data_IF_188134167105
#
_entry.id   IF_188134167105
#
_cell.length_a   1.000
_cell.length_b   1.000
_cell.length_c   1.000
_cell.angle_alpha   90.00
_cell.angle_beta   90.00
_cell.angle_gamma   90.00
#
_symmetry.space_group_name_H-M   'P 1'
#
loop_
_entity.id
_entity.type
_entity.pdbx_description
1 polymer ?
#
# COMPACT_ATOMS: atom_id res chain seq x y z
N UNK A 1 -5.99 22.60 54.62
CA UNK A 1 -5.80 21.28 55.37
C UNK A 1 -4.46 20.60 55.20
N UNK A 2 -3.26 21.11 55.34
CA UNK A 2 -2.11 20.48 54.62
C UNK A 2 -1.49 19.35 55.94
N UNK A 3 -1.10 18.45 55.40
CA UNK A 3 0.27 17.71 56.19
C UNK A 3 0.90 17.03 54.92
N UNK A 4 2.58 17.19 55.72
CA UNK A 4 3.79 16.88 54.99
C UNK A 4 3.77 15.22 54.91
N UNK A 5 5.46 15.48 53.80
CA UNK A 5 5.76 14.43 54.30
C UNK A 5 7.11 14.40 55.29
N UNK A 6 7.29 13.18 55.46
CA UNK A 6 9.33 12.81 56.32
C UNK A 6 9.83 12.55 54.87
N UNK A 7 10.86 13.36 55.10
CA UNK A 7 12.20 13.35 54.52
C UNK A 7 13.08 12.74 55.37
N UNK A 8 13.45 11.53 54.58
CA UNK A 8 14.63 10.73 55.49
C UNK A 8 16.17 10.74 54.37
N UNK A 9 16.91 11.57 54.96
CA UNK A 9 17.77 11.53 54.17
C UNK A 9 18.92 10.29 55.37
N UNK A 10 19.82 9.78 54.17
CA UNK A 10 20.67 8.75 54.09
C UNK A 10 21.61 9.43 54.10
N UNK A 11 22.91 9.59 55.12
CA UNK A 11 24.49 10.09 55.08
C UNK A 11 25.01 9.18 54.77
N UNK A 12 25.99 8.75 53.29
CA UNK A 12 26.25 7.85 53.02
C UNK A 12 27.97 8.46 53.98
N UNK A 13 28.48 7.10 54.70
CA UNK A 13 30.09 7.59 55.10
C UNK A 13 30.82 6.99 54.66
N UNK A 14 32.09 7.91 54.24
CA UNK A 14 33.04 7.32 53.36
C UNK A 14 34.59 6.56 53.61
N UNK A 15 35.13 5.48 52.88
CA UNK A 15 35.53 4.75 53.93
C UNK A 15 37.34 5.06 54.06
N UNK A 16 37.63 5.17 55.32
CA UNK A 16 39.13 5.40 55.72
C UNK A 16 40.13 4.60 55.03
N UNK A 17 41.06 5.23 54.68
CA UNK A 17 42.34 4.50 54.02
C UNK A 17 43.49 3.53 54.77
N UNK A 18 43.71 1.95 54.24
CA UNK A 18 44.42 1.77 55.04
C UNK A 18 45.81 1.55 54.87
N UNK A 19 46.83 2.13 55.65
CA UNK A 19 48.05 1.86 55.48
C UNK A 19 48.75 0.92 55.45
N UNK A 20 49.10 0.56 54.00
CA UNK A 20 50.25 -0.94 53.41
C UNK A 20 51.53 -0.34 53.55
N UNK A 21 52.26 -1.34 55.01
CA UNK A 21 53.96 -1.13 55.20
C UNK A 21 54.57 -2.05 54.54
N UNK A 22 55.53 -1.05 53.98
CA UNK A 22 56.40 -1.39 52.80
C UNK A 22 57.59 -1.78 53.06
N UNK A 23 57.71 -2.69 54.34
CA UNK A 23 58.94 -2.93 54.51
C UNK A 23 59.59 -4.14 54.46
N UNK A 24 59.05 -5.42 53.54
CA UNK A 24 59.54 -6.49 53.36
C UNK A 24 60.27 -6.52 51.93
N UNK A 25 60.43 -5.65 51.38
CA UNK A 25 60.66 -5.44 49.81
C UNK A 25 61.85 -5.18 49.10
N UNK A 26 62.75 -4.17 50.62
CA UNK A 26 63.99 -3.64 50.52
C UNK A 26 65.04 -4.80 50.54
N UNK A 27 64.86 -5.91 51.36
CA UNK A 27 65.57 -7.04 51.52
C UNK A 27 65.88 -8.16 50.59
N UNK A 28 64.70 -8.24 49.73
CA UNK A 28 65.19 -9.11 48.49
C UNK A 28 65.62 -8.56 47.38
N UNK A 29 66.09 -7.29 47.15
CA UNK A 29 66.91 -6.62 46.23
C UNK A 29 68.40 -6.83 46.44
N UNK A 30 68.94 -6.27 47.71
CA UNK A 30 70.53 -6.58 47.85
C UNK A 30 71.07 -7.90 48.10
N UNK A 31 69.87 -9.27 47.79
CA UNK A 31 70.63 -10.48 47.38
C UNK A 31 70.90 -11.12 45.94
N UNK A 32 70.05 -10.04 45.35
CA UNK A 32 70.28 -10.50 43.68
C UNK A 32 71.79 -9.40 43.19
N UNK A 33 72.22 -8.95 43.66
CA UNK A 33 73.05 -7.94 43.44
C UNK A 33 74.55 -8.55 43.63
N UNK A 34 74.75 -9.92 44.34
CA UNK A 34 76.32 -10.52 45.03
C UNK A 34 76.08 -11.58 44.23
N UNK A 35 74.61 -12.05 43.11
CA UNK A 35 75.12 -13.20 42.50
C UNK A 35 75.50 -12.66 41.30
N UNK A 36 75.29 -11.55 40.82
CA UNK A 36 75.51 -11.25 39.22
C UNK A 36 76.68 -11.17 39.06
N UNK A 37 77.78 -11.02 39.85
CA UNK A 37 79.02 -10.51 39.43
C UNK A 37 79.89 -11.65 39.44
N UNK A 38 79.91 -12.96 39.61
CA UNK A 38 80.32 -13.92 39.63
C UNK A 38 80.21 -14.94 38.25
N UNK A 39 79.12 -14.73 37.67
CA UNK A 39 78.85 -15.18 35.83
C UNK A 39 79.83 -14.55 35.03
N UNK A 40 79.84 -14.00 35.16
CA UNK A 40 80.50 -12.43 33.54
C UNK A 40 82.12 -12.91 33.86
N UNK A 41 82.35 -13.04 35.07
CA UNK A 41 84.05 -13.59 34.95
C UNK A 41 84.40 -14.94 34.67
N UNK A 42 83.85 -16.25 34.63
CA UNK A 42 83.82 -16.91 34.11
C UNK A 42 83.87 -17.83 31.96
N UNK A 43 82.91 -16.23 31.82
CA UNK A 43 82.50 -16.00 30.19
C UNK A 43 83.65 -15.27 29.34
N UNK A 44 84.71 -14.93 29.92
CA UNK A 44 85.87 -13.99 29.57
C UNK A 44 87.26 -14.66 29.28
N UNK A 45 87.26 -16.05 29.98
CA UNK A 45 88.69 -16.57 29.75
C UNK A 45 88.39 -18.21 29.04
N UNK A 46 87.48 -18.32 28.44
CA UNK A 46 87.99 -19.27 27.40
C UNK A 46 87.29 -18.95 26.15
N UNK A 47 87.91 -18.78 25.12
CA UNK A 47 87.78 -18.24 24.12
C UNK A 47 87.53 -20.02 22.97
N UNK A 48 86.34 -20.16 23.01
CA UNK A 48 86.17 -21.24 22.02
C UNK A 48 86.39 -20.81 20.02
N UNK A 49 86.57 -21.40 19.28
CA UNK A 49 87.13 -21.40 18.32
C UNK A 49 85.13 -21.59 17.42
N UNK A 50 85.57 -21.12 16.19
CA UNK A 50 84.42 -20.52 15.54
C UNK A 50 84.12 -22.23 14.50
N UNK A 51 83.07 -22.52 14.72
CA UNK A 51 82.41 -23.67 14.25
C UNK A 51 81.76 -22.99 12.50
N UNK A 52 82.03 -23.75 11.22
CA UNK A 52 81.66 -23.10 10.43
C UNK A 52 80.20 -23.35 10.30
N UNK A 53 79.55 -22.27 9.50
CA UNK A 53 78.48 -21.82 8.56
C UNK A 53 77.48 -22.97 8.53
N UNK A 54 76.46 -22.21 9.34
CA UNK A 54 75.13 -22.72 9.24
C UNK A 54 74.62 -21.73 8.01
N UNK A 55 74.23 -22.47 7.32
CA UNK A 55 73.48 -22.03 6.17
C UNK A 55 72.06 -21.17 6.88
N UNK A 56 71.92 -19.88 6.35
CA UNK A 56 70.46 -19.87 6.44
C UNK A 56 69.29 -20.42 5.77
N UNK A 57 68.50 -21.11 6.41
CA UNK A 57 67.45 -21.78 6.03
C UNK A 57 66.80 -20.78 6.39
N UNK A 58 66.14 -20.51 5.36
CA UNK A 58 64.86 -19.65 4.76
C UNK A 58 63.78 -19.90 5.95
N UNK A 59 62.96 -18.93 6.77
CA UNK A 59 62.15 -18.81 7.94
C UNK A 59 60.99 -20.85 7.04
N UNK A 60 60.63 -21.76 8.05
CA UNK A 60 59.90 -22.16 7.29
C UNK A 60 58.41 -21.43 6.59
N UNK A 61 58.25 -21.91 5.31
CA UNK A 61 56.69 -21.22 5.24
C UNK A 61 55.99 -21.52 6.42
N UNK A 62 54.90 -20.33 6.38
CA UNK A 62 53.64 -20.68 6.96
C UNK A 62 52.24 -21.50 6.46
N UNK A 63 51.93 -22.53 6.66
CA UNK A 63 51.07 -23.48 6.03
C UNK A 63 49.76 -22.30 6.29
N UNK A 64 49.04 -22.23 5.14
CA UNK A 64 47.77 -21.24 4.94
C UNK A 64 46.72 -22.27 3.75
N UNK A 65 45.39 -21.70 3.95
CA UNK A 65 44.03 -21.64 3.25
C UNK A 65 44.08 -20.29 2.53
N UNK A 66 44.13 -20.84 0.91
CA UNK A 66 43.90 -19.90 0.01
C UNK A 66 41.94 -19.89 0.06
N UNK A 67 41.50 -18.98 -0.10
CA UNK A 67 40.35 -18.43 -1.06
C UNK A 67 40.45 -17.81 -2.03
N UNK A 68 39.98 -17.69 -2.93
CA UNK A 68 39.32 -17.09 -4.28
C UNK A 68 38.29 -15.61 -3.60
N UNK A 69 38.80 -14.57 -3.25
CA UNK A 69 37.62 -13.68 -3.19
C UNK A 69 36.84 -13.43 -3.80
N UNK A 70 35.61 -13.94 -3.14
CA UNK A 70 34.29 -13.62 -3.49
C UNK A 70 33.41 -12.42 -3.57
N UNK A 71 32.99 -12.49 -5.17
CA UNK A 71 31.92 -11.14 -5.16
C UNK A 71 30.62 -11.62 -4.71
N UNK A 72 29.55 -10.68 -4.34
CA UNK A 72 28.78 -10.29 -4.00
C UNK A 72 28.08 -9.43 -3.98
N UNK A 73 26.61 -9.60 -3.83
CA UNK A 73 25.51 -8.20 -4.12
C UNK A 73 25.76 -7.61 -2.28
N UNK A 74 26.36 -6.19 -2.22
CA UNK A 74 26.25 -5.56 -1.14
C UNK A 74 25.43 -4.47 -0.94
N UNK A 75 24.75 -4.23 0.03
CA UNK A 75 23.25 -3.35 0.21
C UNK A 75 24.30 -2.69 1.33
N UNK A 76 23.61 -0.97 1.00
CA UNK A 76 23.54 0.01 2.05
C UNK A 76 22.20 -0.57 2.11
N UNK A 77 21.47 -0.18 3.98
CA UNK A 77 20.06 -0.37 4.01
C UNK A 77 20.02 -0.69 5.39
N UNK A 78 18.53 0.01 5.89
CA UNK A 78 18.36 0.64 7.16
C UNK A 78 17.22 -0.03 7.26
N UNK A 79 17.27 -0.51 8.74
CA UNK A 79 15.71 -1.05 9.36
C UNK A 79 14.89 0.19 9.77
N UNK A 80 13.61 0.05 9.68
CA UNK A 80 12.87 1.08 10.20
C UNK A 80 11.56 -0.09 11.33
N UNK A 81 11.30 0.41 12.14
CA UNK A 81 9.80 -0.06 12.47
C UNK A 81 8.31 0.82 11.65
N UNK A 82 8.07 -0.45 10.99
CA UNK A 82 6.90 0.20 10.10
C UNK A 82 5.51 -0.63 10.76
N UNK A 83 4.09 0.18 10.56
CA UNK A 83 3.13 -0.50 10.60
C UNK A 83 2.50 -0.70 9.21
N UNK A 84 1.56 -2.16 9.62
CA UNK A 84 0.73 -2.06 8.54
C UNK A 84 -0.63 -1.31 8.49
N UNK A 85 -0.81 -0.99 7.74
CA UNK A 85 -2.75 -0.08 7.30
C UNK A 85 -3.31 -0.64 6.47
N UNK A 86 -4.51 -1.11 6.63
CA UNK A 86 -5.66 -1.68 5.66
C UNK A 86 -5.51 -0.46 4.82
N UNK A 87 -5.79 -0.81 3.13
CA UNK A 87 -6.00 0.03 2.11
C UNK A 87 -7.19 0.61 2.16
N UNK A 88 -8.07 0.00 2.63
CA UNK A 88 -9.64 0.83 2.74
C UNK A 88 -10.34 -0.18 4.08
N UNK A 89 -10.55 0.76 5.01
CA UNK A 89 -11.48 0.43 6.12
C UNK A 89 -12.73 1.09 6.46
N UNK A 90 -13.76 0.92 6.66
CA UNK A 90 -15.29 1.71 6.71
C UNK A 90 -15.67 1.00 7.86
N UNK A 91 -15.93 2.11 8.86
CA UNK A 91 -17.53 1.14 9.67
C UNK A 91 -18.83 1.95 9.03
N UNK A 92 -19.55 1.08 9.01
CA UNK A 92 -21.14 1.22 8.62
C UNK A 92 -22.06 1.26 9.22
N UNK A 93 -22.69 2.42 8.78
CA UNK A 93 -23.67 3.50 9.13
C UNK A 93 -25.10 3.40 8.84
N UNK A 94 -26.48 3.32 9.30
CA UNK A 94 -27.46 3.19 8.51
C UNK A 94 -27.50 4.85 8.28
N UNK A 95 -28.39 4.95 7.04
CA UNK A 95 -28.60 6.50 6.54
C UNK A 95 -29.87 6.73 7.20
N UNK A 96 -30.53 5.71 7.91
CA UNK A 96 -31.88 5.81 7.98
C UNK A 96 -32.06 5.16 9.65
N UNK A 97 -33.42 5.33 10.75
CA UNK A 97 -33.27 5.00 11.64
C UNK A 97 -34.30 3.29 11.34
N UNK A 98 -34.34 2.49 12.09
CA UNK A 98 -35.42 1.46 12.21
C UNK A 98 -34.47 0.35 13.18
N UNK A 99 -35.51 -0.41 13.01
CA UNK A 99 -35.09 -2.33 13.81
C UNK A 99 -34.61 -3.13 13.23
N UNK A 100 -33.29 -3.32 13.34
CA UNK A 100 -32.65 -4.81 12.75
C UNK A 100 -33.75 -6.00 12.60
N UNK A 101 -34.19 -6.55 11.44
CA UNK A 101 -34.52 -7.09 10.80
C UNK A 101 -33.90 -8.37 10.88
N UNK A 102 -32.65 -8.32 10.56
CA UNK A 102 -32.22 -9.42 9.58
C UNK A 102 -30.78 -9.35 9.77
N UNK A 103 -29.20 -10.14 10.13
CA UNK A 103 -28.20 -9.78 10.26
C UNK A 103 -27.57 -11.37 8.65
N UNK A 104 -26.65 -10.78 8.12
CA UNK A 104 -26.63 -11.92 7.12
C UNK A 104 -24.96 -12.59 7.10
N UNK A 105 -24.21 -11.85 7.79
CA UNK A 105 -22.78 -12.28 8.07
C UNK A 105 -22.44 -12.15 9.38
N UNK A 106 -21.11 -12.92 9.82
CA UNK A 106 -20.65 -13.09 11.05
C UNK A 106 -19.24 -12.42 11.33
N UNK A 107 -18.74 -11.92 12.28
CA UNK A 107 -17.76 -11.89 12.21
C UNK A 107 -16.43 -11.91 11.96
N UNK A 108 -15.65 -12.28 11.45
CA UNK A 108 -14.31 -12.16 10.50
C UNK A 108 -14.77 -13.33 8.74
N UNK A 109 -16.13 -12.95 8.52
CA UNK A 109 -16.55 -13.18 6.84
C UNK A 109 -16.14 -12.69 6.68
N UNK A 110 -15.53 -12.99 4.93
CA UNK A 110 -15.16 -12.80 3.79
C UNK A 110 -16.28 -12.06 2.51
N UNK A 111 -16.16 -11.19 2.72
CA UNK A 111 -17.64 -10.31 1.83
C UNK A 111 -17.27 -9.90 0.35
N UNK A 112 -17.93 -9.68 -0.52
CA UNK A 112 -17.24 -9.25 -1.90
C UNK A 112 -18.22 -7.85 -1.84
N UNK A 113 -17.78 -6.79 -2.76
CA UNK A 113 -18.91 -5.97 -2.77
C UNK A 113 -20.17 -5.75 -3.31
N UNK A 114 -21.20 -5.30 -3.00
CA UNK A 114 -22.55 -5.45 -2.82
C UNK A 114 -23.23 -6.55 -1.88
N UNK A 115 -22.12 -7.11 -1.48
CA UNK A 115 -22.88 -8.55 0.18
C UNK A 115 -23.60 -7.82 1.07
N UNK A 116 -25.08 -8.09 1.17
CA UNK A 116 -25.94 -7.83 2.52
C UNK A 116 -25.21 -8.36 3.10
N UNK A 117 -24.91 -7.21 4.54
CA UNK A 117 -24.74 -7.34 5.47
C UNK A 117 -25.47 -7.56 6.65
N UNK A 118 -26.66 -6.09 6.90
CA UNK A 118 -27.79 -6.45 7.51
C UNK A 118 -29.14 -5.91 6.87
N UNK A 119 -29.98 -6.17 7.03
CA UNK A 119 -31.21 -5.66 6.72
C UNK A 119 -31.91 -4.92 7.67
N UNK A 120 -31.97 -3.67 7.50
CA UNK A 120 -33.73 -3.60 8.66
C UNK A 120 -35.04 -3.07 8.33
N UNK A 121 -35.64 -3.37 9.24
CA UNK A 121 -37.07 -3.20 8.46
C UNK A 121 -37.51 -2.40 7.58
N UNK A 122 -38.24 -2.76 6.61
CA UNK A 122 -38.35 -1.73 5.26
C UNK A 122 -39.93 -2.47 4.85
N UNK A 123 -40.45 -3.12 6.07
CA UNK A 123 -42.18 -2.82 5.59
C UNK A 123 -42.48 -1.86 5.19
N UNK A 124 -43.11 -0.87 5.68
CA UNK A 124 -43.60 0.44 5.89
C UNK A 124 -43.13 1.05 4.40
N UNK A 125 -41.53 0.97 4.56
CA UNK A 125 -41.06 1.79 2.98
C UNK A 125 -41.64 1.26 2.36
N UNK A 126 -41.80 -0.51 1.73
CA UNK A 126 -41.97 -1.46 0.67
C UNK A 126 -43.82 -0.77 0.38
N UNK A 127 -44.32 -0.77 1.41
CA UNK A 127 -45.99 -0.56 1.46
C UNK A 127 -45.66 1.11 0.52
N UNK A 128 -45.12 2.41 0.83
CA UNK A 128 -44.79 3.31 0.46
C UNK A 128 -44.99 3.01 -1.18
N UNK A 129 -43.58 2.70 -1.26
CA UNK A 129 -43.18 2.14 -3.32
C UNK A 129 -44.67 2.05 -3.05
N UNK A 130 -45.45 0.55 -3.11
CA UNK A 130 -46.35 0.10 -3.58
C UNK A 130 -47.66 0.71 -3.96
N UNK A 131 -47.71 1.68 -3.05
CA UNK A 131 -48.94 2.59 -2.93
C UNK A 131 -48.67 3.65 -3.78
N UNK A 132 -47.00 4.06 -4.28
CA UNK A 132 -47.01 4.81 -5.10
C UNK A 132 -47.18 4.20 -6.61
N UNK A 133 -46.35 3.00 -6.75
CA UNK A 133 -46.63 2.49 -7.83
C UNK A 133 -47.95 2.38 -8.64
N UNK A 134 -49.36 1.49 -7.71
CA UNK A 134 -49.96 2.45 -7.89
C UNK A 134 -51.16 3.22 -8.59
N UNK A 135 -50.33 4.51 -7.71
CA UNK A 135 -50.75 5.43 -8.45
C UNK A 135 -50.42 6.04 -9.92
N UNK A 136 -48.83 4.98 -9.79
CA UNK A 136 -47.94 5.51 -11.10
C UNK A 136 -49.23 4.57 -12.63
N UNK A 137 -49.45 3.79 -12.02
CA UNK A 137 -50.35 2.89 -13.18
C UNK A 137 -51.79 3.54 -13.59
N UNK A 138 -52.02 4.24 -12.24
CA UNK A 138 -53.17 5.21 -12.49
C UNK A 138 -53.06 6.12 -13.55
N UNK A 139 -51.59 6.66 -13.26
CA UNK A 139 -51.60 7.94 -14.21
C UNK A 139 -51.25 7.20 -15.93
N UNK A 140 -50.78 5.78 -15.88
CA UNK A 140 -50.24 5.45 -17.30
C UNK A 140 -51.83 4.95 -17.79
N UNK A 141 -52.50 4.91 -17.54
CA UNK A 141 -54.04 4.28 -17.71
C UNK A 141 -54.26 5.42 -18.11
N UNK A 142 -54.72 6.70 -17.36
CA UNK A 142 -55.11 7.68 -18.15
C UNK A 142 -54.44 8.48 -18.90
N UNK A 143 -53.09 8.49 -19.21
CA UNK A 143 -52.41 8.62 -20.84
C UNK A 143 -53.29 7.97 -21.91
N UNK A 144 -53.04 6.57 -21.60
CA UNK A 144 -53.87 5.73 -22.40
C UNK A 144 -55.29 6.10 -22.54
N UNK A 145 -56.35 6.49 -22.06
CA UNK A 145 -57.42 7.31 -22.40
C UNK A 145 -57.69 7.88 -22.99
N UNK A 146 -56.78 8.90 -23.00
CA UNK A 146 -56.31 10.83 -23.34
C UNK A 146 -56.07 10.20 -25.17
N UNK A 147 -55.17 9.35 -25.30
CA UNK A 147 -54.57 8.95 -26.41
C UNK A 147 -55.72 7.86 -27.26
N UNK A 148 -56.44 7.14 -26.39
CA UNK A 148 -57.86 6.67 -27.77
C UNK A 148 -58.27 7.56 -27.70
N UNK A 149 -58.79 8.36 -27.24
CA UNK A 149 -59.94 10.31 -27.10
C UNK A 149 -59.19 10.71 -29.23
N UNK A 150 -57.62 11.42 -29.09
CA UNK A 150 -57.31 11.21 -30.04
C UNK A 150 -57.32 10.76 -31.12
N UNK A 151 -57.24 9.41 -31.01
CA UNK A 151 -57.78 8.29 -31.71
C UNK A 151 -59.11 8.32 -32.34
N UNK A 152 -59.86 8.23 -31.45
CA UNK A 152 -61.37 8.85 -32.05
C UNK A 152 -61.50 10.33 -32.80
N UNK A 153 -60.96 11.58 -32.80
CA UNK A 153 -61.34 12.55 -33.25
C UNK A 153 -60.60 12.40 -34.51
N UNK A 154 -59.35 11.78 -34.51
CA UNK A 154 -58.47 11.80 -36.10
C UNK A 154 -59.36 10.82 -36.58
N UNK A 155 -60.41 10.21 -36.03
CA UNK A 155 -61.47 9.10 -37.34
C UNK A 155 -62.41 10.09 -37.52
N UNK A 156 -62.59 10.83 -36.60
CA UNK A 156 -63.66 12.01 -36.97
C UNK A 156 -63.40 13.15 -38.11
N UNK A 157 -62.24 13.52 -37.94
CA UNK A 157 -61.36 14.44 -38.72
C UNK A 157 -61.66 13.65 -40.12
N UNK A 158 -61.47 12.31 -40.44
CA UNK A 158 -61.51 11.78 -41.82
C UNK A 158 -62.33 11.68 -42.35
N UNK A 159 -63.76 11.55 -41.31
CA UNK A 159 -65.22 11.97 -41.99
C UNK A 159 -65.63 13.58 -42.11
N UNK A 160 -64.64 14.02 -41.63
CA UNK A 160 -64.93 15.76 -41.96
C UNK A 160 -64.61 15.94 -43.31
N UNK A 161 -63.02 15.24 -43.16
CA UNK A 161 -62.12 15.42 -44.88
C UNK A 161 -63.13 15.08 -45.81
N UNK A 162 -63.62 13.57 -45.63
CA UNK A 162 -64.36 13.55 -46.84
C UNK A 162 -66.04 14.25 -47.22
N UNK A 163 -66.74 14.90 -46.18
CA UNK A 163 -67.22 15.72 -46.55
C UNK A 163 -66.90 17.22 -47.49
N UNK A 164 -66.32 17.69 -46.72
CA UNK A 164 -65.31 18.60 -47.18
C UNK A 164 -64.53 18.25 -48.75
N UNK A 165 -64.83 17.06 -49.06
CA UNK A 165 -63.92 16.98 -50.47
C UNK A 165 -65.31 16.77 -51.35
N UNK A 166 -66.09 16.20 -50.71
CA UNK A 166 -67.73 16.77 -51.53
C UNK A 166 -68.35 17.68 -51.84
N UNK A 167 -68.02 18.34 -51.02
CA UNK A 167 -69.24 19.65 -50.67
C UNK A 167 -68.29 20.36 -51.84
N UNK A 168 -66.63 20.39 -51.67
CA UNK A 168 -66.01 21.34 -52.89
C UNK A 168 -66.28 20.80 -54.37
N UNK A 169 -66.02 19.25 -54.71
CA UNK A 169 -66.50 18.57 -55.56
C UNK A 169 -68.06 19.18 -56.57
N UNK A 170 -69.07 19.21 -55.67
CA UNK A 170 -69.98 19.83 -55.36
C UNK A 170 -70.13 21.15 -56.40
N UNK A 171 -69.81 21.89 -55.94
CA UNK A 171 -69.56 23.98 -55.47
C UNK A 171 -68.48 24.21 -56.95
N UNK A 172 -67.43 22.98 -57.00
CA UNK A 172 -66.81 23.55 -58.34
C UNK A 172 -68.01 22.82 -59.65
N UNK A 173 -68.77 21.82 -59.62
CA UNK A 173 -69.67 21.40 -60.56
C UNK A 173 -70.65 22.53 -60.73
N UNK A 174 -71.39 22.61 -59.52
CA UNK A 174 -72.66 23.91 -59.82
C UNK A 174 -72.01 25.04 -60.04
N UNK A 175 -70.70 25.72 -59.77
CA UNK A 175 -70.20 26.78 -60.27
C UNK A 175 -69.89 26.98 -61.43
N UNK A 176 -69.28 26.03 -62.45
CA UNK A 176 -69.11 25.97 -63.85
C UNK A 176 -70.63 25.68 -64.54
N UNK A 177 -71.69 24.86 -64.08
CA UNK A 177 -72.95 25.01 -64.72
C UNK A 177 -73.74 26.43 -64.49
N UNK A 178 -73.39 27.18 -63.35
CA UNK A 178 -73.96 28.71 -63.32
C UNK A 178 -73.46 29.76 -64.44
N UNK A 179 -71.99 29.34 -64.48
CA UNK A 179 -70.95 30.07 -65.67
C UNK A 179 -71.78 29.81 -67.04
N UNK A 180 -72.34 28.58 -67.12
CA UNK A 180 -72.70 28.62 -68.31
C UNK A 180 -73.97 28.53 -68.57
N UNK A 181 -75.00 29.36 -67.49
CA UNK A 181 -76.27 29.57 -67.82
C UNK A 181 -77.58 28.15 -67.41
N UNK A 182 -76.93 27.00 -66.77
CA UNK A 182 -77.11 25.94 -66.67
C UNK A 182 -78.05 25.74 -65.55
N UNK A 183 -77.60 26.39 -64.27
CA UNK A 183 -78.61 26.79 -63.34
C UNK A 183 -78.43 28.21 -62.41
N UNK A 184 -79.29 28.22 -61.80
CA UNK A 184 -79.53 29.87 -60.61
C UNK A 184 -78.28 30.07 -60.05
N UNK A 185 -78.11 31.30 -59.78
CA UNK A 185 -77.04 32.00 -58.76
C UNK A 185 -77.37 31.34 -57.47
N UNK A 186 -78.72 31.34 -57.05
CA UNK A 186 -79.12 30.95 -56.07
C UNK A 186 -78.95 29.12 -55.76
N UNK A 187 -78.49 28.50 -56.12
CA UNK A 187 -78.43 27.32 -56.15
C UNK A 187 -76.77 27.20 -56.31
N UNK A 188 -75.96 28.37 -56.86
CA UNK A 188 -74.34 28.11 -56.98
C UNK A 188 -74.06 28.65 -55.32
N UNK A 189 -74.75 29.99 -54.82
CA UNK A 189 -74.64 29.93 -53.39
C UNK A 189 -75.00 29.23 -52.09
N UNK A 190 -75.73 28.21 -52.37
CA UNK A 190 -76.33 27.25 -51.83
C UNK A 190 -75.10 26.12 -51.49
N UNK A 191 -74.21 26.03 -52.83
CA UNK A 191 -73.32 24.70 -52.58
C UNK A 191 -71.99 25.56 -52.33
N UNK A 192 -72.06 26.92 -52.14
CA UNK A 192 -70.91 27.78 -51.79
C UNK A 192 -71.19 27.85 -50.29
N UNK A 193 -72.45 28.08 -49.68
CA UNK A 193 -72.68 27.98 -48.12
C UNK A 193 -72.35 26.87 -47.51
N UNK A 194 -72.64 25.41 -48.29
CA UNK A 194 -72.47 23.92 -47.64
C UNK A 194 -70.82 23.64 -47.87
N UNK A 195 -69.89 24.20 -48.70
CA UNK A 195 -68.74 24.12 -48.93
C UNK A 195 -68.20 25.23 -47.62
N UNK A 196 -68.37 26.14 -47.17
CA UNK A 196 -68.20 26.93 -46.06
C UNK A 196 -68.40 25.83 -44.92
N UNK A 197 -69.81 25.60 -44.55
CA UNK A 197 -69.93 24.67 -43.37
C UNK A 197 -69.14 23.68 -43.09
N UNK A 198 -69.05 22.88 -43.92
CA UNK A 198 -68.06 21.68 -44.41
C UNK A 198 -66.34 22.13 -43.54
N UNK A 199 -65.89 23.37 -44.50
CA UNK A 199 -64.34 23.47 -44.19
C UNK A 199 -64.59 24.55 -42.79
N UNK A 200 -65.66 24.69 -42.28
CA UNK A 200 -65.50 25.04 -40.33
C UNK A 200 -65.53 24.39 -39.69
N UNK A 201 -66.56 23.30 -40.13
CA UNK A 201 -66.53 21.81 -39.34
C UNK A 201 -65.13 21.39 -39.27
N UNK A 202 -64.29 21.29 -40.49
CA UNK A 202 -63.13 20.42 -40.58
C UNK A 202 -62.24 21.41 -39.59
N UNK A 203 -62.10 22.75 -39.67
CA UNK A 203 -61.49 23.82 -38.66
C UNK A 203 -61.79 23.39 -37.28
N UNK A 204 -63.30 23.37 -37.04
CA UNK A 204 -63.58 22.87 -35.41
C UNK A 204 -62.83 21.78 -35.12
N UNK A 205 -62.97 20.31 -36.02
CA UNK A 205 -62.17 19.02 -35.53
C UNK A 205 -61.07 19.14 -34.88
N UNK A 206 -59.74 19.89 -36.23
CA UNK A 206 -58.70 20.33 -35.81
C UNK A 206 -58.26 21.29 -34.41
N UNK A 207 -59.02 21.90 -34.31
CA UNK A 207 -59.01 22.55 -32.89
C UNK A 207 -59.07 21.60 -31.56
N UNK A 208 -60.15 20.33 -32.00
CA UNK A 208 -60.08 20.10 -30.80
C UNK A 208 -58.82 18.88 -30.78
N UNK A 209 -58.51 18.17 -31.94
CA UNK A 209 -57.62 17.70 -32.16
C UNK A 209 -56.17 18.56 -30.96
N UNK A 210 -55.65 19.60 -31.65
CA UNK A 210 -54.65 20.18 -30.76
C UNK A 210 -55.19 20.34 -29.36
N UNK A 211 -56.33 20.79 -28.95
CA UNK A 211 -56.67 20.85 -27.45
C UNK A 211 -56.21 19.33 -27.07
N UNK A 212 -56.97 18.20 -27.30
CA UNK A 212 -56.32 16.86 -27.27
C UNK A 212 -54.88 16.44 -26.95
N UNK A 213 -54.04 16.96 -27.90
CA UNK A 213 -52.57 16.68 -28.13
C UNK A 213 -52.49 17.43 -26.80
N UNK A 214 -52.57 19.17 -26.36
CA UNK A 214 -52.27 19.74 -25.70
C UNK A 214 -52.57 18.97 -23.76
N UNK A 215 -53.58 18.00 -24.23
CA UNK A 215 -54.15 17.35 -23.18
C UNK A 215 -53.38 16.27 -22.54
N UNK A 216 -52.92 15.22 -23.56
CA UNK A 216 -51.80 14.45 -23.57
C UNK A 216 -50.39 15.10 -23.16
N UNK A 217 -49.86 16.27 -23.21
CA UNK A 217 -48.52 16.30 -23.07
C UNK A 217 -48.73 16.49 -21.41
N UNK A 218 -49.41 17.49 -21.29
CA UNK A 218 -50.24 17.34 -19.91
C UNK A 218 -50.10 16.32 -18.98
N UNK A 219 -50.80 15.55 -19.10
CA UNK A 219 -50.89 14.08 -18.74
C UNK A 219 -49.67 13.15 -18.20
N UNK A 220 -48.87 13.24 -20.07
CA UNK A 220 -47.30 12.69 -19.97
C UNK A 220 -46.70 13.41 -18.90
N UNK A 221 -46.45 14.21 -18.47
CA UNK A 221 -45.62 15.49 -17.37
C UNK A 221 -46.65 15.40 -16.04
N UNK A 222 -47.50 14.67 -15.77
CA UNK A 222 -48.38 14.20 -14.77
C UNK A 222 -47.91 12.61 -14.45
N UNK A 223 -47.41 11.61 -15.41
CA UNK A 223 -46.88 10.25 -15.53
C UNK A 223 -45.44 10.62 -14.83
N UNK A 224 -44.81 11.34 -15.90
CA UNK A 224 -43.12 11.73 -15.58
C UNK A 224 -42.85 12.35 -13.96
N UNK A 225 -44.00 12.86 -13.19
CA UNK A 225 -43.97 13.62 -12.32
C UNK A 225 -43.85 12.15 -10.95
N UNK A 226 -44.92 10.94 -11.26
CA UNK A 226 -45.51 9.93 -11.22
C UNK A 226 -43.77 9.14 -10.72
N UNK A 227 -43.63 8.51 -11.84
CA UNK A 227 -42.58 7.40 -12.09
C UNK A 227 -41.70 8.70 -11.33
N UNK A 228 -40.74 9.20 -10.67
CA UNK A 228 -39.90 10.09 -10.30
C UNK A 228 -40.57 10.35 -8.62
N UNK A 229 -41.72 10.25 -8.36
CA UNK A 229 -41.55 10.01 -6.70
C UNK A 229 -41.65 8.46 -6.47
N UNK A 230 -41.74 7.54 -7.26
CA UNK A 230 -41.62 6.01 -7.57
C UNK A 230 -40.27 5.83 -7.10
N UNK A 231 -39.22 6.52 -8.10
CA UNK A 231 -37.83 6.22 -7.98
C UNK A 231 -37.16 7.13 -6.63
N UNK A 232 -37.66 7.87 -6.22
CA UNK A 232 -37.62 8.72 -5.06
C UNK A 232 -37.48 7.58 -3.71
N UNK A 233 -38.61 6.73 -3.87
CA UNK A 233 -39.15 6.06 -2.69
C UNK A 233 -37.83 4.57 -2.88
N UNK A 234 -38.15 4.65 -4.15
CA UNK A 234 -37.40 3.21 -4.50
C UNK A 234 -35.39 3.47 -3.69
N UNK A 235 -35.41 4.82 -4.01
CA UNK A 235 -33.73 4.89 -3.81
C UNK A 235 -33.43 4.63 -1.90
N UNK A 236 -34.98 5.78 -1.12
CA UNK A 236 -34.78 5.37 -0.11
C UNK A 236 -35.16 3.59 0.71
N UNK A 237 -35.55 2.82 -0.29
CA UNK A 237 -35.91 1.59 0.07
C UNK A 237 -34.98 1.10 0.21
N UNK A 238 -33.56 1.49 -0.75
CA UNK A 238 -32.38 0.34 -0.81
C UNK A 238 -31.51 1.01 0.37
N UNK A 239 -31.72 2.38 1.50
CA UNK A 239 -31.03 2.53 2.22
C UNK A 239 -31.65 1.52 3.72
N UNK A 240 -32.42 0.63 3.15
CA UNK A 240 -32.39 -0.42 4.22
C UNK A 240 -32.10 -1.85 4.31
N UNK A 241 -31.46 -2.04 2.98
CA UNK A 241 -30.66 -3.11 3.51
C UNK A 241 -29.11 -2.48 2.74
N UNK A 242 -28.33 -2.42 4.24
CA UNK A 242 -27.13 -2.36 4.38
C UNK A 242 -25.99 -3.10 3.63
N UNK A 243 -25.13 -2.88 2.70
CA UNK A 243 -24.07 -3.62 1.94
C UNK A 243 -22.86 -3.17 1.89
N UNK A 244 -21.90 -4.30 1.66
CA UNK A 244 -20.27 -4.51 1.63
C UNK A 244 -19.99 -3.16 0.41
N UNK A 245 -19.63 -2.00 0.44
CA UNK A 245 -18.87 -0.99 -0.45
C UNK A 245 -17.70 -1.46 -1.18
N UNK A 246 -17.14 -2.89 -0.49
CA UNK A 246 -15.69 -3.19 -1.36
C UNK A 246 -15.49 -4.23 -0.77
N UNK A 247 -14.86 -5.15 -1.09
CA UNK A 247 -14.63 -6.77 -1.23
C UNK A 247 -13.51 -6.41 0.25
N UNK A 248 -13.76 -7.43 1.38
CA UNK A 248 -13.15 -7.03 2.49
C UNK A 248 -13.54 -8.52 3.63
N UNK A 249 -12.88 -8.23 4.73
CA UNK A 249 -13.09 -9.30 6.12
C UNK A 249 -14.51 -8.33 6.68
N UNK A 250 -15.28 -8.78 7.30
CA UNK A 250 -16.06 -8.50 8.42
C UNK A 250 -15.84 -7.96 9.50
N UNK A 251 -15.49 -6.96 10.49
CA UNK A 251 -14.64 -6.89 11.39
C UNK A 251 -15.76 -7.10 12.84
N UNK A 252 -16.34 -6.55 13.47
CA UNK A 252 -16.92 -6.68 15.20
C UNK A 252 -18.16 -6.34 13.80
N UNK A 253 -19.37 -7.04 14.62
CA UNK A 253 -20.51 -6.59 14.28
C UNK A 253 -21.18 -6.41 15.88
N UNK A 254 -21.64 -4.83 16.03
CA UNK A 254 -22.43 -4.96 17.67
C UNK A 254 -23.71 -5.37 17.67
N UNK A 255 -24.22 -5.30 16.57
CA UNK A 255 -25.43 -5.04 16.98
C UNK A 255 -26.10 -6.37 16.50
N UNK A 256 -27.52 -6.58 16.88
CA UNK A 256 -28.11 -7.62 17.20
C UNK A 256 -29.72 -7.66 16.31
N UNK A 257 -30.05 -8.79 16.00
CA UNK A 257 -31.69 -8.97 15.41
C UNK A 257 -32.63 -8.05 16.82
N UNK A 258 -33.44 -7.50 15.77
CA UNK A 258 -34.62 -6.91 17.35
C UNK A 258 -33.48 -5.39 17.80
N UNK A 259 -32.88 -5.31 17.59
CA UNK A 259 -32.37 -3.95 17.58
C UNK A 259 -32.61 -2.39 17.34
N UNK A 260 -32.56 -1.56 17.71
CA UNK A 260 -32.87 -0.34 17.44
C UNK A 260 -31.92 0.41 17.10
N UNK A 261 -31.13 0.82 15.60
CA UNK A 261 -30.58 1.47 15.06
C UNK A 261 -30.69 3.16 14.53
N UNK A 262 -29.67 4.13 14.72
CA UNK A 262 -29.81 5.34 14.09
C UNK A 262 -28.57 5.70 13.39
N UNK A 263 -28.72 6.83 12.82
CA UNK A 263 -27.52 7.38 12.04
C UNK A 263 -26.34 7.44 12.23
N UNK A 264 -26.14 7.08 13.65
CA UNK A 264 -24.87 7.30 14.77
C UNK A 264 -24.76 5.87 15.16
N UNK A 265 -25.45 4.97 14.70
CA UNK A 265 -24.75 3.79 15.19
C UNK A 265 -24.37 2.52 14.37
N UNK A 266 -23.30 2.18 14.96
CA UNK A 266 -21.95 1.43 14.33
C UNK A 266 -22.83 0.30 13.75
N UNK A 267 -22.50 -0.22 12.78
CA UNK A 267 -23.39 -1.44 11.99
C UNK A 267 -22.05 -2.66 12.73
N UNK A 268 -20.97 -2.43 11.30
CA UNK A 268 -19.96 -3.02 11.15
C UNK A 268 -18.75 -2.65 10.60
N UNK A 269 -17.74 -3.13 10.65
CA UNK A 269 -16.63 -2.21 10.41
C UNK A 269 -16.32 -3.55 8.77
N UNK A 270 -15.94 -3.18 7.71
CA UNK A 270 -15.17 -3.81 6.99
C UNK A 270 -13.74 -3.38 6.26
N UNK A 271 -12.78 -3.97 6.05
CA UNK A 271 -11.46 -3.75 6.53
C UNK A 271 -11.00 -4.90 4.87
N UNK A 272 -9.92 -3.81 4.62
CA UNK A 272 -9.61 -4.72 3.27
C UNK A 272 -7.79 -4.51 3.70
N UNK A 273 -7.61 -6.04 3.59
CA UNK A 273 -6.66 -6.84 4.31
C UNK A 273 -5.34 -7.28 3.51
N UNK A 274 -5.93 -7.13 2.02
CA UNK A 274 -5.74 -7.73 0.69
C UNK A 274 -5.26 -6.58 -0.04
N UNK A 275 -4.49 -6.41 -0.12
CA UNK A 275 -3.15 -5.96 -0.06
C UNK A 275 -3.09 -4.85 1.25
N UNK A 276 -2.42 -5.09 2.14
CA UNK A 276 -1.96 -4.07 2.79
C UNK A 276 -1.03 -3.12 2.68
N UNK A 277 -1.10 -1.40 3.41
CA UNK A 277 -0.05 -0.80 3.17
C UNK A 277 0.86 -0.35 3.87
N UNK A 278 2.39 -1.19 3.75
CA UNK A 278 3.37 -0.69 4.82
C UNK A 278 3.82 0.71 4.93
N UNK A 279 2.93 1.67 5.98
CA UNK A 279 4.02 2.88 6.35
C UNK A 279 5.39 3.01 7.18
N UNK A 280 6.33 3.37 6.60
CA UNK A 280 7.61 3.53 7.07
C UNK A 280 8.04 5.15 7.03
N UNK A 281 8.22 5.24 8.48
CA UNK A 281 8.53 6.91 8.85
C UNK A 281 10.12 6.58 8.64
N UNK A 282 10.76 7.45 7.62
CA UNK A 282 12.00 7.58 7.22
C UNK A 282 12.16 8.80 8.01
N UNK A 283 13.67 8.94 8.52
CA UNK A 283 14.27 10.98 9.41
C UNK A 283 14.43 11.01 7.98
N UNK A 284 14.34 12.33 8.45
CA UNK A 284 14.56 13.42 7.44
C UNK A 284 15.97 13.37 6.55
N UNK A 285 17.07 12.87 7.81
CA UNK A 285 18.17 13.16 7.07
C UNK A 285 18.78 12.08 5.76
N UNK A 286 17.64 10.87 5.76
CA UNK A 286 17.73 10.03 4.36
C UNK A 286 16.34 10.60 3.49
N UNK A 287 15.98 11.67 3.67
CA UNK A 287 15.02 12.51 2.81
C UNK A 287 15.28 12.70 1.28
N UNK A 288 17.03 12.88 0.98
CA UNK A 288 17.49 12.95 -0.39
C UNK A 288 18.05 11.51 -1.26
N UNK A 289 17.48 10.56 -0.42
CA UNK A 289 17.80 9.48 -0.93
C UNK A 289 16.39 8.71 -1.14
N UNK A 290 15.65 8.91 -0.77
CA UNK A 290 14.35 8.62 -1.03
C UNK A 290 13.93 9.07 -2.87
N UNK A 291 13.62 7.52 -3.15
CA UNK A 291 12.69 7.54 -4.18
C UNK A 291 11.79 6.13 -4.38
N UNK A 292 10.76 6.89 -5.64
CA UNK A 292 9.78 5.51 -5.75
C UNK A 292 10.56 4.31 -6.14
N UNK A 293 10.28 3.37 -6.61
CA UNK A 293 10.83 2.03 -6.90
C UNK A 293 11.63 1.62 -5.75
N UNK A 294 12.13 2.34 -4.56
CA UNK A 294 13.31 1.83 -3.44
C UNK A 294 12.88 0.03 -2.71
N UNK A 295 13.65 -0.59 -3.24
CA UNK A 295 13.01 -2.26 -2.62
C UNK A 295 13.01 -2.19 -1.23
N UNK A 296 12.16 -2.84 -0.43
CA UNK A 296 11.61 -2.88 1.24
C UNK A 296 11.65 -4.53 1.10
N UNK A 297 12.88 -4.82 1.84
CA UNK A 297 12.51 -6.18 2.44
C UNK A 297 11.60 -6.08 3.35
N UNK A 298 10.37 -6.55 3.93
CA UNK A 298 9.53 -6.83 5.34
C UNK A 298 10.25 -8.33 5.84
N UNK A 299 10.41 -7.50 7.32
CA UNK A 299 10.69 -8.33 8.49
C UNK A 299 9.96 -8.62 9.49
N UNK A 300 9.35 -10.44 10.16
CA UNK A 300 8.83 -10.42 11.35
C UNK A 300 9.93 -9.95 12.62
N UNK A 301 8.55 -10.19 13.41
CA UNK A 301 9.52 -10.38 15.01
C UNK A 301 10.44 -11.12 15.05
N UNK A 302 10.78 -11.98 14.27
CA UNK A 302 11.80 -12.91 14.91
C UNK A 302 12.61 -13.39 13.80
N UNK A 303 12.69 -11.91 12.84
CA UNK A 303 14.06 -11.82 12.31
C UNK A 303 13.62 -12.26 10.85
N UNK A 304 12.63 -13.00 10.58
CA UNK A 304 12.54 -13.69 9.16
C UNK A 304 11.52 -12.50 8.31
N UNK A 305 12.04 -12.93 7.11
CA UNK A 305 11.62 -12.18 5.89
C UNK A 305 10.58 -12.90 5.52
N UNK A 306 9.41 -12.04 5.28
CA UNK A 306 7.49 -12.14 4.90
C UNK A 306 7.21 -11.59 3.63
N UNK A 307 8.33 -11.15 2.92
CA UNK A 307 8.10 -10.10 1.61
C UNK A 307 8.57 -9.68 1.40
N UNK A 308 8.82 -9.69 -0.15
CA UNK A 308 9.65 -8.03 -0.80
C UNK A 308 8.67 -7.05 -1.44
N UNK A 309 8.43 -5.85 -1.03
CA UNK A 309 8.16 -4.70 -1.98
C UNK A 309 8.59 -3.53 -2.62
N UNK A 310 8.00 -2.38 -2.83
CA UNK A 310 9.15 -1.34 -3.13
C UNK A 310 8.11 -0.44 -2.91
N UNK A 311 8.79 0.89 -2.41
CA UNK A 311 8.11 2.59 -2.24
C UNK A 311 7.36 2.75 -3.38
N UNK A 312 6.13 3.44 -3.22
CA UNK A 312 5.09 3.60 -4.16
C UNK A 312 4.91 4.57 -4.26
N UNK A 313 4.56 4.86 -2.68
CA UNK A 313 4.27 6.48 -2.50
C UNK A 313 5.52 7.12 -1.29
N UNK A 314 5.54 8.68 -1.25
CA UNK A 314 6.37 9.44 -0.48
C UNK A 314 5.66 10.37 0.14
N UNK A 315 5.70 10.89 1.08
CA UNK A 315 5.16 11.98 1.69
C UNK A 315 5.94 13.08 1.32
N UNK A 316 4.52 14.25 0.84
CA UNK A 316 5.26 15.45 0.40
C UNK A 316 5.45 16.23 1.83
N UNK A 317 4.78 15.89 2.96
CA UNK A 317 5.03 16.46 4.15
C UNK A 317 5.85 16.06 4.85
N UNK A 318 6.45 16.46 5.93
CA UNK A 318 7.27 15.67 6.97
C UNK A 318 6.39 15.96 8.28
N UNK A 319 7.11 14.66 9.17
CA UNK A 319 5.39 14.74 10.53
C UNK A 319 6.17 15.63 11.32
N UNK A 320 5.41 16.59 12.13
CA UNK A 320 5.85 17.35 12.94
C UNK A 320 6.88 16.81 14.35
N UNK A 321 5.90 15.79 14.89
CA UNK A 321 5.89 15.31 15.90
C UNK A 321 7.72 14.17 15.89
N UNK A 322 7.80 13.89 14.49
CA UNK A 322 8.80 12.81 14.19
C UNK A 322 9.89 13.19 13.71
N UNK A 323 10.13 13.96 12.76
CA UNK A 323 10.96 14.77 11.66
C UNK A 323 11.33 13.43 11.03
N UNK A 324 10.27 13.34 10.20
CA UNK A 324 10.08 11.74 9.49
C UNK A 324 9.47 12.06 8.22
N UNK A 325 9.83 11.43 7.02
CA UNK A 325 9.12 11.43 5.80
C UNK A 325 8.15 9.86 5.55
N UNK A 326 7.26 9.96 5.95
CA UNK A 326 6.33 8.91 6.02
C UNK A 326 6.43 8.39 4.10
N UNK A 327 6.75 6.95 4.13
CA UNK A 327 7.20 6.82 3.03
C UNK A 327 5.77 5.70 3.04
N UNK A 328 5.26 5.14 2.14
CA UNK A 328 4.71 3.82 2.17
C UNK A 328 4.81 2.71 0.86
N UNK A 329 5.09 1.61 1.08
CA UNK A 329 5.28 0.20 0.33
C UNK A 329 3.72 -0.72 0.46
N UNK A 330 3.33 -1.56 -1.08
CA UNK A 330 2.50 -2.43 -0.85
C UNK A 330 3.04 -3.87 -0.57
N UNK A 331 2.22 -4.74 0.25
CA UNK A 331 2.27 -6.23 0.24
C UNK A 331 0.83 -6.76 0.26
N UNK A 332 1.10 -7.53 -0.76
CA UNK A 332 0.05 -8.56 -0.80
C UNK A 332 -1.24 -8.79 0.21
N UNK A 333 -0.44 -9.60 0.98
CA UNK A 333 -0.44 -10.31 2.15
C UNK A 333 -1.57 -11.45 1.71
N UNK A 334 -0.59 -12.44 1.19
CA UNK A 334 -1.84 -13.51 -0.13
C UNK A 334 -2.03 -14.77 0.81
N UNK A 335 -1.39 -14.97 1.94
CA UNK A 335 -1.54 -15.81 3.26
C UNK A 335 -2.56 -15.52 4.37
N UNK A 336 -2.94 -14.17 4.37
CA UNK A 336 -4.11 -13.55 5.01
C UNK A 336 -3.00 -13.36 6.48
N UNK A 337 -1.97 -13.93 7.00
CA UNK A 337 -1.03 -13.88 7.98
C UNK A 337 -1.40 -12.83 8.80
N UNK A 338 -1.27 -11.73 8.22
CA UNK A 338 -0.45 -10.09 8.83
C UNK A 338 -2.21 -9.35 8.93
N UNK A 339 -2.48 -8.37 9.73
CA UNK A 339 -3.12 -7.88 9.73
C UNK A 339 -2.89 -6.18 9.96
N UNK A 340 -3.90 -5.65 10.16
CA UNK A 340 -4.17 -3.67 9.84
C UNK A 340 -3.51 -3.63 11.48
N UNK A 341 -2.69 -2.68 11.43
CA UNK A 341 -1.96 -1.80 12.73
C UNK A 341 -1.20 -2.60 13.02
N UNK A 342 -0.39 -3.95 12.81
CA UNK A 342 0.57 -4.51 12.84
C UNK A 342 1.86 -3.86 12.77
N UNK A 343 2.69 -3.89 13.89
CA UNK A 343 3.64 -3.30 13.80
C UNK A 343 4.88 -4.65 13.11
N UNK A 344 5.74 -4.44 12.09
CA UNK A 344 6.60 -5.22 11.52
C UNK A 344 8.15 -4.47 10.85
N UNK A 345 9.08 -4.86 11.35
CA UNK A 345 10.56 -3.83 10.70
C UNK A 345 10.39 -4.26 9.01
N UNK A 346 10.74 -3.13 8.49
CA UNK A 346 10.74 -2.80 6.92
C UNK A 346 12.49 -2.48 6.75
N UNK A 347 13.28 -3.21 5.89
CA UNK A 347 14.35 -3.22 5.72
C UNK A 347 14.49 -2.12 4.36
N UNK A 348 14.79 -0.93 4.55
CA UNK A 348 15.04 0.21 2.76
C UNK A 348 15.97 -0.59 2.57
N UNK A 349 16.10 -0.54 1.16
CA UNK A 349 17.23 -0.88 0.54
C UNK A 349 17.74 0.55 -0.70
N UNK A 350 18.92 1.13 0.27
CA UNK A 350 18.93 2.55 -0.33
C UNK A 350 19.76 2.29 -1.84
N UNK A 351 21.02 1.46 -1.86
CA UNK A 351 21.81 1.12 -2.71
C UNK A 351 22.04 -0.41 -2.98
N UNK A 352 22.40 -0.92 -3.94
CA UNK A 352 23.38 -2.25 -4.21
C UNK A 352 24.27 -2.44 -5.27
N UNK A 353 25.02 -3.01 -5.02
CA UNK A 353 26.56 -3.19 -5.97
C UNK A 353 27.09 -4.16 -5.41
N UNK A 354 27.74 -4.48 -6.66
CA UNK A 354 28.47 -5.52 -6.53
C UNK A 354 29.73 -5.25 -5.62
N UNK A 355 30.22 -5.84 -4.53
CA UNK A 355 31.05 -5.97 -3.67
C UNK A 355 32.18 -7.00 -3.66
N UNK A 356 33.01 -6.90 -2.82
CA UNK A 356 33.98 -8.06 -2.33
C UNK A 356 32.88 -8.59 -0.89
N UNK A 357 33.53 -9.59 -0.61
CA UNK A 357 32.75 -10.68 0.68
C UNK A 357 34.11 -11.18 1.77
N UNK A 358 34.32 -11.14 2.08
CA UNK A 358 35.48 -11.65 2.92
C UNK A 358 34.98 -12.17 4.59
N UNK A 359 35.61 -13.77 4.60
CA UNK A 359 35.27 -13.79 6.01
C UNK A 359 35.97 -13.82 6.83
N UNK A 360 35.01 -13.65 7.92
CA UNK A 360 35.37 -12.90 9.21
C UNK A 360 36.92 -13.21 10.00
N UNK A 361 37.00 -14.57 9.38
CA UNK A 361 38.20 -15.46 9.74
C UNK A 361 39.54 -15.24 9.00
N UNK A 362 39.85 -14.50 7.91
CA UNK A 362 40.76 -13.56 7.22
C UNK A 362 40.82 -12.96 7.81
N UNK A 363 40.20 -11.42 8.94
CA UNK A 363 40.21 -10.12 9.57
C UNK A 363 41.71 -10.28 10.22
N UNK A 364 42.92 -8.97 10.04
CA UNK A 364 43.59 -9.25 11.33
C UNK A 364 43.09 -7.91 11.90
N UNK A 365 43.55 -7.22 13.04
CA UNK A 365 43.16 -6.31 13.59
C UNK A 365 44.52 -5.98 13.97
N UNK A 366 45.45 -4.92 13.79
CA UNK A 366 46.54 -4.36 14.49
C UNK A 366 46.32 -2.86 14.53
N UNK A 367 46.49 -2.55 15.87
CA UNK A 367 46.86 -1.32 16.03
C UNK A 367 45.63 -0.20 15.69
N UNK A 368 44.44 -1.38 15.37
CA UNK A 368 43.13 -0.38 15.88
C UNK A 368 42.82 -0.23 14.51
N UNK A 369 43.41 -0.68 13.60
CA UNK A 369 43.45 -0.62 12.27
C UNK A 369 42.88 -2.10 11.58
N UNK A 370 42.18 -2.40 10.66
CA UNK A 370 41.74 -3.49 9.71
C UNK A 370 43.00 -3.85 8.12
N UNK A 371 43.36 -5.13 8.38
CA UNK A 371 43.68 -5.61 7.57
C UNK A 371 43.64 -6.96 7.30
N UNK A 372 43.49 -7.43 5.63
CA UNK A 372 43.85 -8.82 4.94
C UNK A 372 44.95 -9.36 4.67
N UNK A 373 44.99 -10.66 4.85
CA UNK A 373 46.10 -11.28 3.91
C UNK A 373 46.03 -11.66 2.84
N UNK A 374 46.54 -11.18 1.40
CA UNK A 374 46.60 -12.34 0.26
C UNK A 374 47.92 -12.73 0.21
N UNK A 375 48.10 -13.59 -0.84
CA UNK A 375 49.30 -14.28 -1.38
C UNK A 375 49.22 -13.64 -2.57
N UNK A 376 50.77 -13.19 -2.87
CA UNK A 376 51.32 -12.85 -3.87
C UNK A 376 53.01 -13.30 -4.33
N UNK A 377 53.08 -13.33 -5.39
CA UNK A 377 54.42 -13.82 -6.15
C UNK A 377 55.22 -13.16 -5.53
N UNK A 378 55.93 -13.42 -4.66
CA UNK A 378 57.48 -12.69 -4.20
C UNK A 378 58.69 -13.38 -4.30
N UNK A 379 59.94 -12.45 -4.77
CA UNK A 379 60.96 -12.99 -5.03
C UNK A 379 62.18 -13.86 -3.94
N UNK A 380 62.46 -14.85 -3.78
CA UNK A 380 62.99 -15.84 -2.96
C UNK A 380 64.11 -15.47 -2.68
N UNK A 381 65.28 -15.25 -1.70
CA UNK A 381 66.34 -14.59 -1.83
C UNK A 381 67.36 -15.74 -2.41
N UNK A 382 67.00 -17.18 -2.51
CA UNK A 382 67.85 -17.84 -3.19
C UNK A 382 67.27 -17.88 -5.34
N UNK A 383 66.16 -16.73 -5.47
CA UNK A 383 66.35 -16.66 -6.96
C UNK A 383 65.34 -16.77 -7.12
N UNK A 384 64.42 -17.85 -6.98
CA UNK A 384 63.24 -18.01 -7.51
C UNK A 384 61.73 -17.41 -7.18
N UNK A 385 60.86 -18.15 -7.41
CA UNK A 385 59.85 -17.15 -6.95
C UNK A 385 58.63 -18.36 -6.41
N UNK A 386 58.13 -17.34 -4.72
CA UNK A 386 57.83 -18.09 -3.94
C UNK A 386 56.13 -17.28 -3.56
N UNK A 387 55.52 -17.68 -2.77
CA UNK A 387 54.11 -17.08 -2.36
C UNK A 387 54.60 -16.61 -1.14
N UNK A 388 54.16 -15.59 -0.90
CA UNK A 388 54.11 -14.59 -0.02
C UNK A 388 52.88 -14.18 0.60
N UNK A 389 52.73 -13.72 1.49
CA UNK A 389 51.91 -12.64 2.30
C UNK A 389 51.50 -11.69 2.18
N UNK A 390 50.92 -10.80 1.61
CA UNK A 390 51.07 -9.43 1.53
C UNK A 390 50.14 -8.85 2.42
N UNK A 391 50.32 -8.14 3.44
CA UNK A 391 49.48 -7.25 3.82
C UNK A 391 48.28 -6.23 3.78
N UNK A 392 47.54 -6.22 3.13
CA UNK A 392 46.25 -4.88 3.08
C UNK A 392 45.78 -4.47 4.12
N UNK A 393 45.31 -3.35 3.84
CA UNK A 393 44.63 -2.75 4.59
C UNK A 393 43.08 -1.98 3.78
N UNK A 394 42.24 -3.03 4.75
CA UNK A 394 40.63 -2.76 4.36
C UNK A 394 40.22 -2.10 5.35
N UNK A 395 39.27 -1.24 4.05
CA UNK A 395 37.89 -0.59 5.02
C UNK A 395 36.56 -1.43 5.36
N UNK A 396 36.26 -2.11 6.10
CA UNK A 396 35.03 -2.86 6.41
C UNK A 396 33.79 -1.69 6.14
N UNK A 397 32.56 -2.69 5.79
CA UNK A 397 31.42 -2.57 5.43
C UNK A 397 30.44 -3.19 6.77
N UNK A 398 29.12 -3.51 6.04
CA UNK A 398 28.36 -4.45 6.94
C UNK A 398 28.81 -5.64 6.97
N UNK A 399 28.39 -6.99 7.95
CA UNK A 399 28.33 -7.88 7.97
C UNK A 399 27.36 -8.52 7.26
N UNK A 400 27.27 -9.52 6.72
CA UNK A 400 26.30 -10.18 5.72
C UNK A 400 27.23 -12.02 5.91
N UNK A 401 25.78 -12.13 6.93
CA UNK A 401 26.41 -13.99 7.46
C UNK A 401 27.39 -13.75 8.10
N UNK A 402 28.25 -14.27 7.44
CA UNK A 402 29.49 -14.94 8.32
C UNK A 402 30.55 -13.96 7.34
N UNK A 403 30.68 -13.18 6.61
CA UNK A 403 31.35 -12.66 5.78
C UNK A 403 31.36 -11.29 6.06
N UNK A 404 32.48 -10.09 5.65
CA UNK A 404 32.56 -9.04 5.93
C UNK A 404 32.66 -7.92 4.34
N UNK A 405 31.43 -6.95 4.33
CA UNK A 405 31.71 -6.53 3.01
C UNK A 405 33.40 -5.83 2.79
N UNK A 406 33.98 -5.43 2.07
CA UNK A 406 35.11 -5.11 1.98
C UNK A 406 34.62 -3.49 1.07
N UNK A 407 35.12 -2.46 1.04
CA UNK A 407 34.40 -0.90 0.57
C UNK A 407 35.69 -0.54 -0.14
N UNK A 408 37.01 -0.72 0.75
CA UNK A 408 38.42 -0.21 0.03
C UNK A 408 39.30 -1.28 0.31
N UNK A 409 40.42 -1.34 -0.22
CA UNK A 409 41.27 -1.72 -0.45
C UNK A 409 41.74 -3.63 -1.01
N UNK A 410 41.18 -3.91 -1.41
CA UNK A 410 40.84 -5.54 -1.82
C UNK A 410 40.30 -5.62 -3.34
N UNK A 411 40.79 -5.98 -4.64
CA UNK A 411 40.77 -6.25 -5.68
C UNK A 411 39.71 -7.75 -6.49
N UNK A 412 38.99 -7.86 -6.98
CA UNK A 412 38.44 -8.72 -7.58
C UNK A 412 39.98 -9.62 -8.10
N UNK A 413 39.70 -11.46 -7.93
CA UNK A 413 40.96 -12.10 -8.26
C UNK A 413 41.82 -12.31 -7.03
N UNK A 414 42.01 -11.40 -6.53
CA UNK A 414 42.91 -11.70 -5.08
C UNK A 414 42.84 -13.26 -4.03
N UNK A 415 44.04 -13.94 -4.43
CA UNK A 415 43.85 -14.91 -3.64
C UNK A 415 44.11 -14.71 -2.13
N UNK A 416 42.35 -14.89 -0.85
CA UNK A 416 42.94 -13.79 0.36
C UNK A 416 43.13 -15.28 1.28
N UNK A 417 44.06 -15.08 2.25
CA UNK A 417 44.62 -16.14 3.11
C UNK A 417 42.89 -16.27 4.04
N UNK A 418 42.55 -17.44 4.34
CA UNK A 418 41.80 -17.46 5.62
C UNK A 418 41.72 -18.01 7.05
N UNK A 419 43.39 -19.07 7.23
CA UNK A 419 43.65 -19.63 8.02
C UNK A 419 44.92 -19.26 8.42
N UNK A 420 45.19 -19.00 9.80
CA UNK A 420 46.74 -18.92 9.96
C UNK A 420 47.39 -17.59 9.78
N UNK A 421 46.12 -16.24 10.12
CA UNK A 421 45.81 -15.38 9.90
C UNK A 421 47.10 -14.73 11.15
N UNK A 422 46.87 -14.83 12.23
CA UNK A 422 47.08 -14.90 13.36
C UNK A 422 48.93 -14.94 13.60
N UNK A 423 49.60 -15.17 12.74
CA UNK A 423 50.86 -16.11 12.75
C UNK A 423 51.60 -15.20 11.30
N UNK A 424 50.78 -14.64 10.50
CA UNK A 424 51.24 -13.99 9.56
C UNK A 424 51.81 -12.46 9.28
N UNK A 425 53.10 -12.25 9.02
CA UNK A 425 53.34 -10.58 8.43
C UNK A 425 53.40 -10.33 7.29
N UNK A 426 53.53 -9.04 7.14
CA UNK A 426 53.93 -8.58 5.40
C UNK A 426 55.22 -9.58 5.18
N UNK A 427 55.02 -9.91 3.71
CA UNK A 427 56.16 -10.49 3.53
C UNK A 427 56.78 -11.79 3.73
N UNK A 428 55.72 -12.44 4.33
CA UNK A 428 55.96 -13.81 5.36
C UNK A 428 56.12 -14.79 4.19
N UNK A 429 57.30 -15.78 3.87
CA UNK A 429 56.59 -16.87 3.05
C UNK A 429 55.68 -18.10 3.62
N UNK A 430 54.56 -18.22 2.35
CA UNK A 430 54.12 -18.96 2.75
C UNK A 430 53.50 -20.16 1.72
N UNK A 431 52.65 -21.43 3.07
CA UNK A 431 52.39 -22.92 1.89
C UNK A 431 51.37 -22.98 1.94
N UNK A 432 50.65 -23.19 0.12
CA UNK A 432 49.27 -23.52 0.33
C UNK A 432 49.17 -24.98 1.06
N UNK A 433 47.83 -24.50 1.66
CA UNK A 433 47.31 -25.73 2.19
C UNK A 433 46.04 -26.61 1.01
N UNK A 434 46.64 -27.31 0.55
CA UNK A 434 44.62 -28.03 -0.60
C UNK A 434 43.79 -28.45 0.10
#
# INVERSE_FOLDING_TARGET
>A
MTLPEPQTDIKEIPPSPTKSNRWPRLLLAALLLIGGVSGIAWKLLNPEKPSPGVANAAPPGVKVKLLPVQTGTVEDSTEYIASLESRRSVNLQPRIQGQVSQIFVKSGDSVSSGTAILQIDSRQQQAAVSSLSAAGQGSQAQLENVRATLKSLQAERLANIADFRLNQQEYKRYSELAAQGAVSRQTQDLYANKLATAKAQLGVIDSRIQAQIATISQVEKSLQQADANIKQQQIQLQYYKITAPFAGTVGDVPVKVGDFVNTSTPLATITQNRPLEVKIPVPLEKGTQLRPGLPVELINAQGKIIGNSSIFFISPNITNNSQSILVKALYENDNGQLRADQLIRAKVIWNQRSGVLVPTTAISRIAGETFVFVAETGKSPEGGSQLIAKQKQVKLGNIKGNDYQVIEGLQRDEKLIVSGVQNLRDGLPIIPEN
#
